data_IF_610420369413
#
_entry.id   IF_610420369413
#
_cell.length_a   1.000
_cell.length_b   1.000
_cell.length_c   1.000
_cell.angle_alpha   90.00
_cell.angle_beta   90.00
_cell.angle_gamma   90.00
#
_symmetry.space_group_name_H-M   'P 1'
#
loop_
_entity.id
_entity.type
_entity.pdbx_description
1 polymer ?
#
# COMPACT_ATOMS: atom_id res chain seq x y z
N UNK A 1 -33.84 -38.80 43.69
CA UNK A 1 -33.19 -37.95 44.44
C UNK A 1 -31.75 -37.78 43.90
N UNK A 2 -31.26 -37.05 42.71
CA UNK A 2 -31.08 -35.31 42.78
C UNK A 2 -29.82 -34.95 43.54
N UNK A 3 -28.90 -35.28 43.05
CA UNK A 3 -27.06 -34.40 43.10
C UNK A 3 -27.28 -34.05 42.06
N UNK A 4 -26.96 -32.76 41.52
CA UNK A 4 -26.86 -32.38 39.88
C UNK A 4 -25.30 -32.19 39.87
N UNK A 5 -25.07 -31.76 38.80
CA UNK A 5 -23.66 -31.36 38.41
C UNK A 5 -24.00 -30.14 38.19
N UNK A 6 -22.53 -29.54 38.92
CA UNK A 6 -21.96 -27.94 37.91
C UNK A 6 -20.61 -28.21 37.16
N UNK A 7 -21.40 -28.68 35.81
CA UNK A 7 -19.79 -28.16 34.91
C UNK A 7 -19.51 -26.85 34.71
N UNK A 8 -18.86 -26.45 35.61
CA UNK A 8 -18.17 -24.95 35.68
C UNK A 8 -17.59 -24.90 34.28
N UNK A 9 -18.06 -24.12 33.73
CA UNK A 9 -17.02 -23.30 32.16
C UNK A 9 -16.92 -22.04 32.78
N UNK A 10 -15.42 -22.02 33.06
CA UNK A 10 -14.78 -20.05 33.55
C UNK A 10 -15.28 -19.37 31.94
N UNK A 11 -16.03 -18.59 31.63
CA UNK A 11 -16.20 -17.67 30.51
C UNK A 11 -14.74 -17.10 30.79
N UNK A 12 -14.26 -17.67 29.15
CA UNK A 12 -12.79 -16.99 28.79
C UNK A 12 -13.48 -15.86 28.15
N UNK A 13 -12.99 -14.82 28.93
CA UNK A 13 -13.71 -13.44 28.40
C UNK A 13 -12.35 -13.05 27.32
N UNK A 14 -12.80 -13.07 25.99
CA UNK A 14 -12.71 -12.91 24.69
C UNK A 14 -11.77 -11.41 24.69
N UNK A 15 -10.77 -11.02 25.21
CA UNK A 15 -10.31 -9.66 24.55
C UNK A 15 -10.79 -9.87 22.42
N UNK A 16 -11.95 -10.01 22.29
CA UNK A 16 -12.24 -9.95 20.79
C UNK A 16 -12.38 -8.71 19.98
N UNK A 17 -12.16 -7.44 20.41
CA UNK A 17 -12.30 -6.48 20.11
C UNK A 17 -10.91 -5.74 19.88
N UNK A 18 -9.95 -5.74 20.77
CA UNK A 18 -8.87 -4.78 20.07
C UNK A 18 -7.92 -5.22 19.24
N UNK A 19 -7.99 -6.52 19.02
CA UNK A 19 -7.05 -7.43 17.94
C UNK A 19 -7.74 -7.56 16.83
N UNK A 20 -8.91 -7.61 16.27
CA UNK A 20 -9.89 -7.33 15.48
C UNK A 20 -10.05 -5.85 15.02
N UNK A 21 -9.77 -4.55 15.42
CA UNK A 21 -10.01 -3.24 15.16
C UNK A 21 -8.30 -3.34 14.86
N UNK A 22 -7.55 -3.61 15.47
CA UNK A 22 -6.10 -3.01 14.83
C UNK A 22 -5.89 -3.85 13.91
N UNK A 23 -6.21 -5.01 13.38
CA UNK A 23 -6.19 -6.08 12.02
C UNK A 23 -7.04 -5.13 10.91
N UNK A 24 -8.27 -4.27 11.17
CA UNK A 24 -8.74 -4.16 10.03
C UNK A 24 -8.37 -2.29 10.15
N UNK A 25 -7.61 -1.97 11.29
CA UNK A 25 -6.84 -0.74 10.63
C UNK A 25 -5.63 -0.97 9.97
N UNK A 26 -5.00 -1.74 10.38
CA UNK A 26 -4.08 -2.60 9.29
C UNK A 26 -4.00 -2.66 8.28
N UNK A 27 -4.91 -3.51 7.80
CA UNK A 27 -5.34 -3.92 6.63
C UNK A 27 -5.82 -2.48 5.89
N UNK A 28 -6.44 -1.39 6.36
CA UNK A 28 -7.70 -0.55 5.76
C UNK A 28 -6.17 0.98 5.19
N UNK A 29 -4.81 0.99 6.39
CA UNK A 29 -3.89 1.11 6.18
C UNK A 29 -2.86 1.11 4.87
N UNK A 30 -2.51 -0.21 4.51
CA UNK A 30 -2.11 -0.94 3.79
C UNK A 30 -2.78 -0.87 2.24
N UNK A 31 -4.38 -0.86 2.12
CA UNK A 31 -5.18 -0.27 1.14
C UNK A 31 -4.83 1.84 0.79
N UNK A 32 -5.38 1.90 1.35
CA UNK A 32 -4.75 3.29 1.36
C UNK A 32 -3.63 3.78 0.77
N UNK A 33 -2.62 2.97 1.21
CA UNK A 33 -0.59 3.40 1.46
C UNK A 33 -0.81 2.70 -0.42
N UNK A 34 -1.34 1.40 -0.61
CA UNK A 34 -1.75 1.16 -2.03
C UNK A 34 -2.01 2.07 -3.04
N UNK A 35 -3.30 2.21 -2.81
CA UNK A 35 -3.78 3.85 -3.21
C UNK A 35 -3.29 4.93 -3.78
N UNK A 36 -2.57 5.75 -2.37
CA UNK A 36 -1.90 6.95 -2.19
C UNK A 36 -0.76 6.61 -3.33
N UNK A 37 -0.19 5.40 -3.09
CA UNK A 37 1.37 5.28 -3.67
C UNK A 37 0.63 5.03 -5.26
N UNK A 38 -0.16 5.00 -5.39
CA UNK A 38 -1.04 4.65 -7.10
C UNK A 38 -1.71 5.94 -7.93
N UNK A 39 -2.12 6.91 -6.74
CA UNK A 39 -2.25 8.15 -7.33
C UNK A 39 -1.04 9.33 -6.91
N UNK A 40 -0.31 9.15 -6.30
CA UNK A 40 0.61 10.40 -6.35
C UNK A 40 1.64 9.97 -7.18
N UNK A 41 1.76 8.55 -7.81
CA UNK A 41 2.93 8.46 -8.55
C UNK A 41 3.89 7.97 -7.53
N UNK A 42 4.12 7.31 -6.24
CA UNK A 42 5.07 6.79 -5.65
C UNK A 42 5.27 5.46 -6.21
N UNK A 43 4.52 4.85 -7.16
CA UNK A 43 4.36 3.11 -7.69
C UNK A 43 5.22 3.59 -8.74
N UNK A 44 5.19 4.74 -9.25
CA UNK A 44 5.75 5.74 -10.86
C UNK A 44 7.21 4.90 -11.14
N UNK A 45 7.90 4.88 -9.89
CA UNK A 45 9.35 4.28 -10.26
C UNK A 45 9.16 3.16 -10.56
N UNK A 46 8.17 2.52 -9.45
CA UNK A 46 8.35 0.52 -9.58
C UNK A 46 7.99 0.05 -10.90
N UNK A 47 7.12 1.08 -11.45
CA UNK A 47 6.09 0.08 -13.00
C UNK A 47 7.14 0.91 -13.59
N UNK A 48 7.87 1.77 -13.58
CA UNK A 48 8.83 2.24 -14.83
C UNK A 48 10.48 1.11 -14.87
N UNK A 49 10.63 0.77 -13.87
CA UNK A 49 11.34 0.12 -13.64
C UNK A 49 11.23 -1.75 -14.32
N UNK A 50 9.73 -2.01 -13.59
CA UNK A 50 9.23 -3.39 -14.16
C UNK A 50 9.51 -2.61 -15.80
N UNK A 51 8.33 -2.12 -16.05
CA UNK A 51 8.71 -1.60 -17.71
C UNK A 51 10.15 -2.06 -18.46
N UNK A 52 10.94 -1.35 -17.74
CA UNK A 52 12.51 -1.03 -18.68
C UNK A 52 12.79 -2.54 -18.24
N UNK A 53 12.62 -3.65 -16.96
CA UNK A 53 13.11 -5.04 -16.77
C UNK A 53 12.19 -5.80 -18.13
N UNK A 54 11.13 -5.99 -18.54
CA UNK A 54 10.67 -6.05 -19.42
C UNK A 54 11.10 -5.50 -21.10
N UNK A 55 11.02 -4.52 -21.29
CA UNK A 55 11.36 -4.01 -22.51
C UNK A 55 12.90 -3.82 -23.07
N UNK A 56 13.57 -3.82 -21.63
CA UNK A 56 14.98 -3.61 -22.07
C UNK A 56 16.00 -4.45 -21.30
N UNK A 57 15.73 -5.66 -21.18
CA UNK A 57 16.68 -6.34 -19.88
C UNK A 57 17.50 -5.99 -19.72
N UNK A 58 18.78 -5.72 -20.58
CA UNK A 58 20.09 -5.30 -20.77
C UNK A 58 20.56 -3.97 -20.26
N UNK A 59 19.55 -2.73 -20.08
CA UNK A 59 19.90 -1.71 -19.68
C UNK A 59 19.92 -1.27 -18.28
N UNK A 60 20.41 -0.99 -17.71
CA UNK A 60 20.60 -0.31 -16.30
C UNK A 60 19.59 0.74 -15.73
N UNK A 61 19.29 0.08 -14.86
CA UNK A 61 17.62 0.46 -13.96
C UNK A 61 18.35 2.13 -13.34
N UNK A 62 17.35 3.62 -14.06
CA UNK A 62 18.07 4.88 -13.63
C UNK A 62 17.54 4.67 -12.12
N UNK A 63 18.33 5.74 -10.99
CA UNK A 63 18.00 5.92 -9.95
C UNK A 63 16.66 6.78 -9.86
N UNK A 64 16.41 6.51 -8.81
CA UNK A 64 14.93 6.60 -8.51
C UNK A 64 15.18 8.31 -8.25
N UNK A 65 15.62 9.52 -7.39
CA UNK A 65 16.22 10.47 -7.63
C UNK A 65 16.00 11.34 -8.86
N UNK A 66 16.82 10.53 -9.59
CA UNK A 66 17.21 10.81 -11.36
C UNK A 66 15.75 10.68 -12.07
N UNK A 67 15.23 9.60 -12.11
CA UNK A 67 13.83 9.30 -12.48
C UNK A 67 12.59 10.48 -12.23
N UNK A 68 12.79 10.97 -10.88
CA UNK A 68 11.97 12.18 -10.19
C UNK A 68 12.22 13.80 -10.74
N UNK A 69 13.53 13.48 -10.89
CA UNK A 69 14.53 15.10 -11.31
C UNK A 69 14.20 15.03 -12.64
N UNK A 70 14.31 14.17 -13.67
CA UNK A 70 13.61 14.10 -15.47
C UNK A 70 12.33 14.39 -15.25
N UNK A 71 11.29 14.05 -14.20
CA UNK A 71 9.94 13.54 -14.96
C UNK A 71 8.92 15.44 -14.08
N UNK A 72 10.01 15.85 -13.68
CA UNK A 72 9.70 16.99 -12.68
C UNK A 72 10.24 18.19 -14.02
N UNK A 73 11.34 18.12 -14.63
CA UNK A 73 12.41 19.03 -15.97
C UNK A 73 11.02 18.89 -17.30
N UNK A 74 10.73 17.39 -16.98
CA UNK A 74 9.41 17.17 -18.27
C UNK A 74 8.32 18.06 -18.41
N UNK A 75 7.83 17.75 -16.94
CA UNK A 75 6.57 18.84 -16.35
C UNK A 75 6.43 20.00 -16.60
N UNK A 76 8.12 20.73 -16.04
CA UNK A 76 8.22 22.39 -16.30
C UNK A 76 8.57 22.64 -17.97
N UNK A 77 9.57 21.76 -18.82
CA UNK A 77 9.56 22.21 -19.46
C UNK A 77 8.19 22.11 -20.60
N UNK A 78 7.19 21.01 -20.70
CA UNK A 78 5.92 20.55 -21.10
C UNK A 78 5.07 21.09 -19.79
N UNK A 79 4.42 22.25 -19.81
CA UNK A 79 3.69 22.73 -18.85
C UNK A 79 2.17 22.59 -20.15
N UNK A 80 1.63 21.12 -19.85
CA UNK A 80 0.80 20.86 -20.23
C UNK A 80 -0.76 22.21 -19.81
N UNK A 81 -0.61 23.00 -19.87
CA UNK A 81 -1.23 24.33 -20.03
C UNK A 81 -2.03 24.17 -21.30
N UNK A 82 -3.02 23.38 -21.64
CA UNK A 82 -4.39 23.63 -22.43
C UNK A 82 -4.85 25.00 -22.14
N UNK A 83 -4.43 26.09 -22.78
CA UNK A 83 -5.18 27.19 -23.42
C UNK A 83 -6.13 26.89 -23.95
N UNK A 84 -7.24 27.08 -23.41
CA UNK A 84 -8.43 27.63 -23.92
C UNK A 84 -8.35 28.66 -25.73
#
# INVERSE_FOLDING_TARGET
MGSGRPRSNPGRATPLTDATITSRVRAAARTLRWYVRGVTGADAYERYCEHLTRTHPDEPLPAERDFWREKYADQERNPKTRCC
#
